data_IF_972740856610
#
_entry.id   IF_972740856610
#
_cell.length_a   1.000
_cell.length_b   1.000
_cell.length_c   1.000
_cell.angle_alpha   90.00
_cell.angle_beta   90.00
_cell.angle_gamma   90.00
#
_symmetry.space_group_name_H-M   'P 1'
#
loop_
_entity.id
_entity.type
_entity.pdbx_description
1 polymer ?
#
# COMPACT_ATOMS: atom_id res chain seq x y z
N UNK A 1 19.61 20.37 11.82
CA UNK A 1 19.87 19.32 12.62
C UNK A 1 18.50 18.54 12.68
N UNK A 2 18.97 17.28 11.71
CA UNK A 2 17.31 16.45 10.71
C UNK A 2 17.13 16.11 11.88
N UNK A 3 15.54 16.41 11.89
CA UNK A 3 15.05 15.11 13.19
C UNK A 3 15.02 13.88 12.99
N UNK A 4 16.18 13.00 13.47
CA UNK A 4 15.83 11.83 13.53
C UNK A 4 14.85 11.03 14.23
N UNK A 5 13.67 11.28 14.20
CA UNK A 5 12.64 10.49 14.42
C UNK A 5 12.33 8.70 13.66
N UNK A 6 12.54 7.77 13.96
CA UNK A 6 12.21 6.94 13.14
C UNK A 6 11.19 7.12 12.30
N UNK A 7 11.59 6.51 10.64
CA UNK A 7 9.99 6.62 10.01
C UNK A 7 8.36 6.16 10.74
N UNK A 8 8.85 5.12 10.98
CA UNK A 8 7.29 4.61 11.92
C UNK A 8 6.44 5.75 12.71
N UNK A 9 7.31 6.94 13.56
CA UNK A 9 6.95 7.77 14.52
C UNK A 9 6.34 8.92 13.64
N UNK A 10 6.65 8.80 12.26
CA UNK A 10 5.95 10.29 11.35
C UNK A 10 4.69 9.42 11.21
N UNK A 11 3.98 8.17 11.12
CA UNK A 11 2.97 7.50 10.60
C UNK A 11 1.99 7.33 11.59
N UNK A 12 0.75 7.22 11.27
CA UNK A 12 0.15 7.45 11.90
C UNK A 12 -0.47 5.67 12.05
N UNK A 13 -0.53 5.03 12.98
CA UNK A 13 -1.38 3.70 12.92
C UNK A 13 -3.04 3.45 12.12
N UNK A 14 -3.27 2.74 11.77
CA UNK A 14 -4.76 2.38 10.66
C UNK A 14 -4.55 1.09 10.90
N UNK A 15 -5.93 0.47 11.40
CA UNK A 15 -6.01 -1.03 11.42
C UNK A 15 -6.99 -0.93 10.13
N UNK A 16 -6.90 -2.29 9.47
CA UNK A 16 -7.67 -2.43 8.03
C UNK A 16 -7.75 -4.16 8.07
N UNK A 17 -9.45 -4.70 7.54
CA UNK A 17 -9.12 -6.04 7.33
C UNK A 17 -8.45 -6.10 5.95
N UNK A 18 -8.11 -7.53 5.38
CA UNK A 18 -7.66 -7.81 4.33
C UNK A 18 -7.78 -9.15 4.11
N UNK A 19 -8.22 -10.11 3.07
CA UNK A 19 -8.56 -11.13 2.65
C UNK A 19 -7.36 -11.58 3.04
N UNK A 20 -7.09 -13.17 3.23
CA UNK A 20 -5.59 -13.65 3.40
C UNK A 20 -5.01 -13.67 2.16
N UNK A 21 -5.68 -14.01 0.58
CA UNK A 21 -5.19 -14.03 -0.52
C UNK A 21 -4.57 -12.73 -0.75
N UNK A 22 -5.35 -11.10 -0.12
CA UNK A 22 -4.19 -10.16 -0.29
C UNK A 22 -3.40 -9.95 0.83
N UNK A 23 -3.19 -10.74 2.13
CA UNK A 23 -2.23 -10.71 2.74
C UNK A 23 -0.68 -11.33 1.93
N UNK A 24 -1.18 -12.97 1.58
CA UNK A 24 -0.38 -13.31 0.98
C UNK A 24 0.65 -12.67 -0.76
N UNK A 25 -0.57 -11.82 -0.97
CA UNK A 25 -0.05 -11.19 -2.90
C UNK A 25 0.47 -10.30 -2.17
N UNK A 26 0.83 -9.14 -0.94
CA UNK A 26 1.41 -8.77 -0.40
C UNK A 26 2.53 -8.69 -0.12
N UNK A 27 2.87 -10.10 0.71
CA UNK A 27 3.97 -10.83 1.42
C UNK A 27 5.00 -11.39 0.12
N UNK A 28 4.24 -11.48 -1.30
CA UNK A 28 5.12 -12.20 -1.85
C UNK A 28 5.79 -11.50 -2.48
N UNK A 29 4.73 -10.11 -3.01
CA UNK A 29 5.20 -8.50 -3.86
C UNK A 29 6.40 -7.98 -3.08
N UNK A 30 5.93 -7.66 -1.71
CA UNK A 30 7.43 -7.13 -0.81
C UNK A 30 8.40 -7.97 -0.75
N UNK A 31 8.72 -9.37 -0.99
CA UNK A 31 9.70 -10.09 -1.06
C UNK A 31 10.53 -9.79 -2.22
N UNK A 32 9.90 -10.02 -3.54
CA UNK A 32 9.88 -9.90 -5.04
C UNK A 32 10.87 -8.46 -4.96
N UNK A 33 10.02 -7.25 -4.48
CA UNK A 33 10.63 -6.00 -4.43
C UNK A 33 11.91 -5.76 -3.98
N UNK A 34 12.21 -6.42 -2.53
CA UNK A 34 13.35 -6.36 -2.10
C UNK A 34 14.45 -7.24 -2.67
N UNK A 35 13.85 -8.62 -3.20
CA UNK A 35 15.15 -8.98 -3.89
C UNK A 35 15.32 -8.60 -5.05
N UNK A 36 14.84 -7.81 -6.11
CA UNK A 36 15.05 -6.86 -6.77
C UNK A 36 15.59 -5.66 -6.29
N UNK A 37 15.54 -5.07 -5.60
CA UNK A 37 16.56 -3.82 -5.00
C UNK A 37 17.76 -4.18 -4.81
N UNK A 38 17.78 -5.52 -4.43
CA UNK A 38 19.71 -6.02 -4.09
C UNK A 38 20.13 -5.15 -2.97
N UNK A 39 19.26 -4.38 -1.80
CA UNK A 39 20.04 -3.45 -0.73
C UNK A 39 20.23 -2.42 -1.01
N UNK A 40 19.75 -1.98 -2.02
CA UNK A 40 19.69 -0.40 -2.40
C UNK A 40 18.82 0.51 -2.22
N UNK A 41 18.95 1.05 -1.20
CA UNK A 41 17.69 1.81 -0.23
C UNK A 41 16.98 1.40 0.68
N UNK A 42 15.94 1.81 1.32
CA UNK A 42 15.20 1.54 2.36
C UNK A 42 14.77 0.02 2.35
N UNK A 43 13.85 -0.73 3.45
CA UNK A 43 13.57 -2.04 3.09
C UNK A 43 12.18 -1.47 2.90
N UNK A 44 11.47 -2.28 1.92
CA UNK A 44 10.08 -2.45 1.43
C UNK A 44 9.30 -3.29 2.37
N UNK A 45 8.04 -2.78 2.89
CA UNK A 45 6.96 -3.59 3.92
C UNK A 45 5.56 -3.38 3.05
N UNK A 46 4.99 -4.19 3.26
CA UNK A 46 3.41 -4.34 3.12
C UNK A 46 2.74 -3.25 3.37
N UNK A 47 3.38 -1.98 4.67
CA UNK A 47 2.63 -0.65 5.09
C UNK A 47 3.16 0.26 4.12
N UNK A 48 4.20 0.31 3.59
CA UNK A 48 4.74 0.62 2.58
C UNK A 48 4.03 0.49 0.70
N UNK A 49 3.93 -0.68 0.84
CA UNK A 49 3.06 -0.72 -0.34
C UNK A 49 2.03 -0.08 -0.53
N UNK A 50 1.24 -0.74 0.80
CA UNK A 50 -0.64 0.57 1.35
C UNK A 50 -0.35 1.48 1.31
N UNK A 51 0.35 1.95 1.85
CA UNK A 51 0.19 3.61 1.13
C UNK A 51 1.01 4.40 -0.01
N UNK A 52 1.14 3.84 -1.10
CA UNK A 52 1.69 3.46 -2.28
C UNK A 52 0.22 3.15 -3.13
N UNK A 53 -0.95 2.05 -2.71
CA UNK A 53 -2.12 1.66 -2.93
C UNK A 53 -2.98 2.65 -2.85
N UNK A 54 -2.76 3.29 -1.58
CA UNK A 54 -3.95 4.60 -0.81
C UNK A 54 -3.52 5.53 -1.78
N UNK A 55 -2.45 6.10 -2.03
CA UNK A 55 -1.74 7.18 -3.03
C UNK A 55 -2.47 7.01 -4.51
N UNK A 56 -2.37 5.87 -4.94
CA UNK A 56 -2.73 5.43 -5.68
C UNK A 56 -4.56 5.61 -6.17
N UNK A 57 -5.34 5.04 -5.20
CA UNK A 57 -6.51 5.22 -5.37
C UNK A 57 -7.45 6.99 -5.00
N UNK A 58 -6.33 7.84 -4.58
CA UNK A 58 -6.97 8.77 -4.17
C UNK A 58 -6.86 9.73 -5.34
N UNK A 59 -5.46 9.38 -6.42
CA UNK A 59 -4.97 10.05 -7.50
C UNK A 59 -5.86 9.42 -8.53
N UNK A 60 -7.22 8.43 -8.02
CA UNK A 60 -8.39 8.18 -9.06
C UNK A 60 -9.43 8.59 -8.76
N UNK A 61 -9.76 9.16 -7.44
CA UNK A 61 -10.74 9.94 -7.11
C UNK A 61 -12.01 10.05 -7.59
N UNK A 62 -11.90 11.11 -9.18
CA UNK A 62 -12.68 11.33 -9.97
C UNK A 62 -13.43 10.29 -10.86
N UNK A 63 -12.64 9.22 -10.52
CA UNK A 63 -13.45 7.86 -11.35
C UNK A 63 -13.56 7.05 -10.81
N UNK A 64 -13.70 6.83 -9.47
CA UNK A 64 -14.43 6.15 -8.36
C UNK A 64 -15.84 6.58 -8.23
N UNK A 65 -16.45 5.65 -9.00
CA UNK A 65 -18.38 5.53 -8.63
C UNK A 65 -19.15 4.09 -8.42
N UNK A 66 -19.94 4.25 -7.67
CA UNK A 66 -20.86 3.23 -7.19
C UNK A 66 -20.88 3.22 -5.26
N UNK A 67 -21.80 2.82 -5.05
CA UNK A 67 -22.36 2.16 -3.67
C UNK A 67 -21.38 1.19 -2.90
N UNK A 68 -21.21 0.25 -3.68
CA UNK A 68 -20.77 -1.30 -3.12
C UNK A 68 -19.14 -1.31 -3.24
N UNK A 69 -18.18 -2.16 -2.78
CA UNK A 69 -16.91 -2.30 -2.96
C UNK A 69 -16.89 -2.82 -4.42
N UNK A 70 -17.27 -3.96 -4.80
CA UNK A 70 -17.68 -4.33 -6.29
C UNK A 70 -17.56 -3.25 -7.10
N UNK A 71 -18.78 -2.65 -7.30
CA UNK A 71 -18.88 -1.17 -8.40
C UNK A 71 -17.53 -0.93 -7.76
N UNK A 72 -16.56 0.26 -6.66
CA UNK A 72 -15.85 0.95 -6.55
C UNK A 72 -14.14 -0.10 -7.55
N UNK A 73 -14.31 -1.41 -7.64
CA UNK A 73 -13.51 -1.99 -7.79
C UNK A 73 -13.84 -1.61 -9.47
N UNK A 74 -14.72 -1.85 -9.96
CA UNK A 74 -14.92 -2.14 -11.34
C UNK A 74 -14.64 -0.55 -11.98
N UNK A 75 -15.29 0.47 -11.36
CA UNK A 75 -14.83 1.75 -11.52
C UNK A 75 -13.41 2.39 -11.73
N UNK A 76 -12.27 1.53 -11.73
CA UNK A 76 -11.17 1.96 -11.44
C UNK A 76 -10.02 0.69 -12.11
N UNK A 77 -11.16 -0.12 -12.53
CA UNK A 77 -10.49 -1.22 -13.68
C UNK A 77 -9.82 -2.27 -12.65
N UNK A 78 -10.39 -2.91 -11.68
CA UNK A 78 -10.25 -3.63 -11.00
C UNK A 78 -11.27 -4.91 -10.57
#
# INVERSE_FOLDING_TARGET
MESELPRYLELTRKEARLTDSQLDDLAALTRRLNKTRRGRGERLTDNTLIRVAVDMLLAKESSLSGTTEEELRKSVGL
#
